data_IF_599506443656
#
_entry.id   IF_599506443656
#
_cell.length_a   1.000
_cell.length_b   1.000
_cell.length_c   1.000
_cell.angle_alpha   90.00
_cell.angle_beta   90.00
_cell.angle_gamma   90.00
#
_symmetry.space_group_name_H-M   'P 1'
#
loop_
_entity.id
_entity.type
_entity.pdbx_description
1 polymer ?
#
# COMPACT_ATOMS: atom_id res chain seq x y z
N UNK A 1 -10.27 14.90 40.40
CA UNK A 1 -8.49 14.62 41.57
C UNK A 1 -7.39 14.93 39.76
N UNK A 2 -6.87 16.04 39.97
CA UNK A 2 -6.15 16.64 39.09
C UNK A 2 -4.77 15.84 39.32
N UNK A 3 -3.76 15.27 38.90
CA UNK A 3 -2.44 16.19 38.06
C UNK A 3 -1.78 15.57 37.06
N UNK A 4 -1.72 16.66 36.43
CA UNK A 4 -0.27 16.87 35.26
C UNK A 4 0.61 15.08 34.97
N UNK A 5 0.31 15.15 33.53
CA UNK A 5 1.35 14.55 32.39
C UNK A 5 2.21 15.72 32.20
N UNK A 6 3.25 15.69 33.19
CA UNK A 6 4.47 16.38 33.63
C UNK A 6 5.66 15.92 32.85
N UNK A 7 5.81 16.98 31.70
CA UNK A 7 6.93 16.42 31.20
C UNK A 7 7.92 16.80 31.77
N UNK A 8 9.43 15.86 31.64
CA UNK A 8 10.32 15.82 31.91
C UNK A 8 11.23 16.24 30.97
N UNK A 9 11.72 17.70 30.51
CA UNK A 9 12.56 18.12 30.46
C UNK A 9 13.90 18.35 31.10
N UNK A 10 14.72 17.43 31.20
CA UNK A 10 16.47 18.28 31.59
C UNK A 10 17.36 17.52 31.28
N UNK A 11 18.09 17.89 30.51
CA UNK A 11 19.56 17.76 30.61
C UNK A 11 20.25 17.95 31.33
N UNK A 12 20.99 16.29 31.46
CA UNK A 12 22.17 16.16 31.65
C UNK A 12 22.92 14.81 31.29
N UNK A 13 23.52 15.13 30.52
CA UNK A 13 23.77 13.30 29.84
C UNK A 13 24.68 12.76 31.07
N UNK A 14 24.47 11.65 31.35
CA UNK A 14 25.12 10.26 31.55
C UNK A 14 24.32 9.55 32.38
N UNK A 15 25.01 8.12 31.50
CA UNK A 15 24.43 6.63 31.81
C UNK A 15 22.96 6.35 32.48
N UNK A 16 21.83 6.67 31.57
CA UNK A 16 20.50 5.59 32.00
C UNK A 16 20.67 4.18 30.98
N UNK A 17 20.02 3.26 31.49
CA UNK A 17 19.87 1.96 30.52
C UNK A 17 19.26 2.28 29.74
N UNK A 18 18.60 2.02 28.62
CA UNK A 18 17.49 1.70 27.25
C UNK A 18 16.47 0.37 28.45
N UNK A 19 15.32 0.62 28.58
CA UNK A 19 14.33 -0.39 27.96
C UNK A 19 13.79 -0.66 26.79
N UNK A 20 14.21 -2.01 26.75
CA UNK A 20 13.44 -2.28 25.71
C UNK A 20 12.14 -3.43 25.18
N UNK A 21 10.99 -2.90 24.98
CA UNK A 21 10.13 -4.19 24.95
C UNK A 21 10.21 -5.14 23.69
N UNK A 22 9.62 -6.39 23.86
CA UNK A 22 9.92 -7.58 23.00
C UNK A 22 8.77 -8.39 22.74
N UNK A 23 7.44 -8.17 21.64
CA UNK A 23 6.64 -8.60 21.86
C UNK A 23 6.92 -10.15 20.94
N UNK A 24 7.06 -11.39 22.19
CA UNK A 24 6.91 -12.71 21.22
C UNK A 24 5.26 -12.93 20.58
N UNK A 25 5.39 -14.03 20.01
CA UNK A 25 3.45 -14.38 19.14
C UNK A 25 2.98 -15.04 20.80
N UNK A 26 3.06 -14.67 21.74
CA UNK A 26 2.16 -15.25 22.97
C UNK A 26 2.67 -14.49 23.58
N UNK A 27 2.49 -13.21 23.88
CA UNK A 27 1.98 -12.10 24.72
C UNK A 27 2.86 -12.09 26.13
N UNK A 28 4.09 -12.31 26.23
CA UNK A 28 5.07 -12.20 27.76
C UNK A 28 5.88 -11.51 27.50
N UNK A 29 5.69 -10.49 28.25
CA UNK A 29 6.42 -9.13 28.24
C UNK A 29 7.53 -9.49 29.17
N UNK A 30 9.13 -9.88 28.86
CA UNK A 30 10.23 -10.02 29.62
C UNK A 30 10.45 -9.31 29.48
N UNK A 31 11.27 -8.48 30.99
CA UNK A 31 11.93 -6.74 31.24
C UNK A 31 13.74 -7.59 31.00
N UNK A 32 14.04 -7.26 30.79
CA UNK A 32 15.76 -7.95 30.76
C UNK A 32 16.69 -6.50 30.60
N UNK A 33 17.68 -6.54 31.82
CA UNK A 33 18.66 -5.34 32.28
C UNK A 33 19.59 -5.86 31.10
N UNK A 34 19.69 -4.41 30.26
CA UNK A 34 21.30 -4.68 29.55
C UNK A 34 21.97 -3.53 30.31
N UNK A 35 23.55 -4.01 30.67
CA UNK A 35 24.45 -2.90 31.15
C UNK A 35 25.19 -2.59 29.56
N UNK A 36 25.62 -1.64 29.34
CA UNK A 36 26.29 -0.87 27.94
C UNK A 36 28.15 -0.90 28.69
N UNK A 37 28.76 -1.92 28.70
CA UNK A 37 30.06 -1.75 28.66
C UNK A 37 31.03 -1.78 27.45
N UNK A 38 30.18 -2.74 26.83
CA UNK A 38 30.71 -3.02 25.09
C UNK A 38 29.73 -4.04 24.65
N UNK A 39 28.17 -3.39 24.12
CA UNK A 39 27.41 -4.00 22.97
C UNK A 39 27.75 -3.80 21.71
N UNK A 40 28.65 -4.14 21.15
CA UNK A 40 28.76 -3.69 19.70
C UNK A 40 27.22 -3.60 18.84
N UNK A 41 26.73 -2.93 18.61
CA UNK A 41 25.65 -2.93 17.45
C UNK A 41 25.47 -4.18 16.20
N UNK A 42 25.91 -5.38 17.10
CA UNK A 42 25.94 -6.54 16.64
C UNK A 42 24.34 -6.13 15.51
N UNK A 43 23.99 -5.73 14.67
CA UNK A 43 23.10 -6.07 13.60
C UNK A 43 21.68 -6.82 13.99
N UNK A 44 20.63 -6.13 14.37
CA UNK A 44 19.65 -6.76 14.16
C UNK A 44 19.45 -7.14 12.52
N UNK A 45 20.00 -7.97 12.21
CA UNK A 45 19.99 -8.06 10.45
C UNK A 45 18.82 -9.23 10.59
N UNK A 46 17.25 -7.71 10.30
CA UNK A 46 16.60 -9.01 9.83
C UNK A 46 16.42 -9.19 8.08
N UNK A 47 17.62 -10.11 7.72
CA UNK A 47 17.82 -10.22 6.44
C UNK A 47 16.92 -11.44 5.61
N UNK A 48 15.77 -11.03 5.93
CA UNK A 48 14.39 -11.76 5.07
C UNK A 48 13.06 -11.07 5.17
N UNK A 49 13.03 -9.77 5.69
CA UNK A 49 11.93 -9.10 6.00
C UNK A 49 11.77 -8.25 4.22
N UNK A 50 11.67 -8.69 3.31
CA UNK A 50 11.26 -7.39 2.25
C UNK A 50 9.52 -7.21 1.86
N UNK A 51 9.66 -5.71 2.76
CA UNK A 51 8.43 -4.90 3.08
C UNK A 51 7.24 -5.23 1.72
N UNK A 52 5.88 -5.53 1.67
CA UNK A 52 5.32 -5.25 0.70
C UNK A 52 5.01 -3.35 0.62
N UNK A 53 4.56 -2.89 -0.58
CA UNK A 53 3.72 -1.44 -0.72
C UNK A 53 2.67 -1.20 0.23
N UNK A 54 1.99 -2.05 0.31
CA UNK A 54 0.66 -1.79 1.51
C UNK A 54 1.91 -1.92 3.19
N UNK A 55 2.81 -2.74 3.15
CA UNK A 55 3.37 -2.88 4.85
C UNK A 55 3.82 -1.07 5.05
N UNK A 56 4.72 -0.76 3.68
CA UNK A 56 5.80 0.92 3.84
C UNK A 56 4.38 1.67 3.86
N UNK A 57 3.16 1.55 3.24
CA UNK A 57 2.81 3.29 3.14
C UNK A 57 1.89 2.84 4.76
N UNK A 58 1.76 1.50 5.68
CA UNK A 58 1.15 1.57 6.98
C UNK A 58 2.06 1.90 7.61
N UNK A 59 3.83 1.50 7.25
CA UNK A 59 4.18 2.54 7.78
C UNK A 59 4.71 4.02 8.01
N UNK A 60 4.07 4.46 6.44
CA UNK A 60 4.26 5.89 6.87
C UNK A 60 3.02 6.97 7.16
N UNK A 61 1.54 6.34 7.58
CA UNK A 61 0.71 6.73 7.89
C UNK A 61 0.99 6.40 9.42
N UNK A 62 1.20 5.36 9.75
CA UNK A 62 2.04 5.27 11.30
C UNK A 62 2.85 6.58 11.81
N UNK A 63 3.86 7.51 10.72
CA UNK A 63 4.62 8.43 10.72
C UNK A 63 4.37 9.25 10.74
N UNK A 64 3.07 9.65 10.12
CA UNK A 64 1.92 10.83 9.84
C UNK A 64 1.34 11.39 11.15
N UNK A 65 1.08 9.61 11.74
CA UNK A 65 0.36 9.61 13.10
C UNK A 65 1.01 10.48 14.12
N UNK A 66 2.47 10.32 13.74
CA UNK A 66 3.65 10.48 15.31
C UNK A 66 3.70 11.84 14.56
N UNK A 67 2.73 12.76 14.26
CA UNK A 67 3.30 13.76 13.63
C UNK A 67 4.59 14.32 12.59
N UNK A 68 5.22 13.33 12.54
CA UNK A 68 6.46 13.76 11.62
C UNK A 68 6.31 14.48 10.03
N UNK A 69 7.58 14.81 9.69
CA UNK A 69 7.22 15.24 8.29
C UNK A 69 7.76 14.09 7.19
N UNK A 70 7.22 14.24 6.10
CA UNK A 70 7.69 13.42 5.09
C UNK A 70 9.06 13.05 4.74
N UNK A 71 9.82 14.25 5.10
CA UNK A 71 11.47 14.07 4.84
C UNK A 71 11.85 13.26 5.88
N UNK A 72 11.12 12.98 6.90
CA UNK A 72 12.02 12.12 8.52
C UNK A 72 11.26 11.10 8.23
N UNK A 73 10.01 10.43 7.87
CA UNK A 73 9.29 9.49 7.61
C UNK A 73 9.97 8.56 6.50
N UNK A 74 10.71 9.24 5.59
CA UNK A 74 11.21 8.82 4.52
C UNK A 74 12.49 8.19 4.85
N UNK A 75 13.38 9.24 5.66
CA UNK A 75 14.48 8.73 6.47
C UNK A 75 14.43 7.49 7.32
N UNK A 76 13.82 7.32 8.28
CA UNK A 76 13.32 6.23 9.29
C UNK A 76 12.95 5.24 7.91
N UNK A 77 12.25 5.25 7.03
CA UNK A 77 11.79 3.90 6.11
C UNK A 77 13.27 3.68 5.35
N UNK A 78 14.09 4.53 5.28
CA UNK A 78 15.46 4.62 4.50
C UNK A 78 16.69 3.37 5.43
N UNK A 79 16.12 3.87 6.82
CA UNK A 79 17.17 3.09 7.57
C UNK A 79 16.51 1.62 8.24
N UNK A 80 15.51 1.55 8.02
CA UNK A 80 14.54 0.51 8.37
C UNK A 80 14.46 -0.64 7.03
N UNK A 81 14.56 -0.27 6.12
CA UNK A 81 14.05 -0.71 4.83
C UNK A 81 14.93 -0.99 3.64
N UNK A 82 16.31 0.57 4.18
CA UNK A 82 16.88 0.24 2.81
C UNK A 82 16.64 0.26 1.06
N UNK A 83 17.49 -0.31 0.82
CA UNK A 83 16.70 -0.48 -0.73
C UNK A 83 15.49 -0.70 -0.99
N UNK A 84 14.61 -1.41 0.03
CA UNK A 84 12.97 -1.93 -0.32
C UNK A 84 12.24 -0.63 0.12
N UNK A 85 12.98 0.45 0.50
CA UNK A 85 12.03 1.58 1.02
C UNK A 85 10.87 2.34 -0.10
N UNK A 86 10.37 3.29 0.20
CA UNK A 86 9.54 3.67 -1.32
C UNK A 86 10.82 5.00 -1.05
N UNK A 87 10.19 5.85 -2.66
CA UNK A 87 11.02 6.51 -3.09
C UNK A 87 10.73 8.09 -2.58
N UNK A 88 11.23 8.63 -2.67
CA UNK A 88 11.03 10.39 -1.99
C UNK A 88 10.04 10.86 -2.41
N UNK A 89 9.44 10.75 -3.76
CA UNK A 89 8.51 11.28 -4.47
C UNK A 89 7.18 10.32 -3.87
N UNK A 90 7.12 9.09 -3.83
CA UNK A 90 6.11 8.71 -3.62
C UNK A 90 5.58 9.10 -1.66
N UNK A 91 6.70 8.94 -1.05
CA UNK A 91 6.48 9.37 0.65
C UNK A 91 5.55 10.56 0.52
N UNK A 92 5.99 11.85 -0.02
CA UNK A 92 5.72 12.96 -0.18
C UNK A 92 4.12 13.33 -1.01
N UNK A 93 3.86 12.05 -1.78
CA UNK A 93 2.57 12.30 -1.98
C UNK A 93 1.42 11.25 -1.13
N UNK A 94 1.83 10.25 -0.58
CA UNK A 94 0.99 9.82 0.54
C UNK A 94 0.95 10.60 1.39
N UNK A 95 1.87 11.57 2.02
CA UNK A 95 1.82 12.62 3.27
C UNK A 95 0.46 13.58 2.59
N UNK A 96 0.65 13.99 1.15
CA UNK A 96 -0.57 14.77 0.80
C UNK A 96 -1.89 14.26 0.79
N UNK A 97 -1.51 12.87 0.28
CA UNK A 97 -3.27 12.11 0.58
C UNK A 97 -3.57 12.38 2.15
N UNK A 98 -2.77 11.76 3.05
CA UNK A 98 -3.14 11.76 4.41
C UNK A 98 -3.70 13.03 4.91
N UNK A 99 -2.64 13.90 4.40
CA UNK A 99 -3.40 15.29 4.90
C UNK A 99 -4.74 15.83 4.19
N UNK A 100 -5.24 15.22 3.17
CA UNK A 100 -6.46 15.40 2.30
C UNK A 100 -7.48 14.50 3.50
N UNK A 101 -6.97 13.85 4.19
CA UNK A 101 -8.09 13.14 5.42
C UNK A 101 -8.10 11.10 4.71
N UNK A 102 -7.28 11.33 3.34
CA UNK A 102 -7.50 9.70 2.83
C UNK A 102 -6.34 8.75 3.36
N UNK A 103 -6.95 7.99 4.04
CA UNK A 103 -5.84 7.24 4.83
C UNK A 103 -6.05 5.40 4.20
N UNK A 104 -6.92 5.56 3.08
CA UNK A 104 -6.32 4.09 2.54
C UNK A 104 -5.26 4.03 1.73
N UNK A 105 -4.59 2.87 2.35
CA UNK A 105 -3.51 2.65 1.88
C UNK A 105 -3.22 1.27 1.03
N UNK A 106 -4.44 0.43 0.96
CA UNK A 106 -4.97 -0.28 0.02
C UNK A 106 -4.60 0.64 -1.86
N UNK A 107 -4.15 -0.37 -2.27
CA UNK A 107 -4.03 -0.09 -3.75
C UNK A 107 -5.44 0.02 -3.86
N UNK A 108 -6.45 1.37 -4.58
CA UNK A 108 -7.30 0.96 -5.10
C UNK A 108 -7.22 -0.12 -6.24
N UNK A 109 -8.32 -1.31 -6.17
CA UNK A 109 -8.45 -1.91 -7.63
C UNK A 109 -8.70 -0.78 -8.21
N UNK A 110 -7.39 -1.71 -9.29
CA UNK A 110 -7.54 -0.52 -11.25
C UNK A 110 -8.93 -1.14 -11.27
N UNK A 111 -9.58 -0.22 -11.29
CA UNK A 111 -10.98 -0.37 -12.20
C UNK A 111 -10.77 -0.81 -13.65
N UNK A 112 -11.63 -1.98 -14.38
CA UNK A 112 -11.52 -2.16 -15.17
C UNK A 112 -11.92 -1.02 -16.18
N UNK A 113 -11.46 -0.69 -16.76
CA UNK A 113 -11.72 0.57 -18.02
C UNK A 113 -12.98 0.66 -18.32
N UNK A 114 -14.23 1.53 -18.39
CA UNK A 114 -15.62 1.40 -18.69
C UNK A 114 -15.65 0.62 -20.22
N UNK A 115 -16.86 0.50 -19.82
CA UNK A 115 -17.28 -0.77 -21.45
C UNK A 115 -17.26 0.12 -22.10
N UNK A 116 -16.89 -0.03 -23.42
CA UNK A 116 -16.94 1.08 -24.39
C UNK A 116 -18.56 0.48 -25.37
N UNK A 117 -19.10 -0.25 -24.84
CA UNK A 117 -20.71 -0.71 -25.22
C UNK A 117 -21.35 -1.83 -24.21
N UNK A 118 -22.59 -1.85 -23.71
CA UNK A 118 -23.17 -2.64 -23.20
C UNK A 118 -23.49 -4.06 -24.11
N UNK A 119 -23.93 -5.21 -23.36
CA UNK A 119 -24.02 -6.36 -23.35
C UNK A 119 -25.43 -6.78 -24.44
N UNK A 120 -26.19 -6.05 -23.95
CA UNK A 120 -27.66 -5.67 -24.46
C UNK A 120 -27.84 -4.78 -26.09
N UNK A 121 -26.62 -4.18 -26.38
CA UNK A 121 -26.28 -3.26 -27.91
C UNK A 121 -25.82 -3.76 -28.66
N UNK A 122 -24.84 -5.31 -28.05
CA UNK A 122 -24.47 -6.22 -28.96
C UNK A 122 -25.20 -7.43 -29.17
N UNK A 123 -26.37 -7.84 -27.71
CA UNK A 123 -27.07 -8.36 -28.13
C UNK A 123 -28.10 -8.49 -29.25
N UNK A 124 -28.63 -6.93 -29.24
CA UNK A 124 -29.78 -6.71 -29.90
C UNK A 124 -29.23 -6.59 -31.23
N UNK A 125 -27.73 -6.70 -31.99
CA UNK A 125 -27.53 -6.16 -33.33
C UNK A 125 -27.40 -8.17 -33.67
N UNK A 126 -27.32 -9.15 -33.08
CA UNK A 126 -26.90 -10.40 -33.36
C UNK A 126 -28.63 -10.84 -33.00
N UNK A 127 -29.73 -10.38 -32.55
CA UNK A 127 -31.06 -10.84 -32.86
C UNK A 127 -31.82 -10.17 -33.88
N UNK A 128 -30.98 -9.14 -34.47
CA UNK A 128 -31.34 -8.44 -35.88
C UNK A 128 -30.56 -9.40 -36.78
N UNK A 129 -29.77 -9.80 -36.96
CA UNK A 129 -28.82 -10.42 -37.98
C UNK A 129 -27.73 -11.10 -36.92
N UNK A 130 -28.22 -12.52 -37.43
CA UNK A 130 -27.30 -13.32 -36.78
C UNK A 130 -26.12 -14.14 -37.70
N UNK A 131 -25.53 -13.68 -38.55
CA UNK A 131 -24.74 -13.52 -39.68
C UNK A 131 -23.83 -12.89 -39.94
N UNK A 132 -23.73 -11.71 -39.31
CA UNK A 132 -22.71 -10.66 -39.32
C UNK A 132 -21.77 -11.20 -38.91
N UNK A 133 -20.40 -10.37 -38.90
CA UNK A 133 -19.38 -10.61 -38.99
C UNK A 133 -18.99 -9.97 -37.71
N UNK A 134 -18.30 -10.23 -37.07
CA UNK A 134 -17.41 -9.16 -35.71
C UNK A 134 -17.19 -8.01 -36.46
N UNK A 135 -16.78 -8.03 -37.84
CA UNK A 135 -16.24 -6.79 -38.13
C UNK A 135 -17.11 -5.66 -38.62
N UNK A 136 -18.25 -5.97 -39.19
CA UNK A 136 -18.95 -5.64 -38.91
C UNK A 136 -20.23 -5.04 -37.72
N UNK A 137 -20.14 -5.53 -36.49
CA UNK A 137 -20.31 -5.31 -35.77
C UNK A 137 -19.81 -4.48 -34.87
N UNK A 138 -18.11 -4.49 -34.92
CA UNK A 138 -16.87 -3.89 -34.59
C UNK A 138 -17.37 -2.00 -35.59
N UNK A 139 -17.48 -2.17 -36.38
CA UNK A 139 -18.02 -0.99 -37.12
C UNK A 139 -19.39 -0.22 -37.11
N UNK A 140 -20.34 -0.92 -36.42
CA UNK A 140 -21.54 -0.71 -36.39
C UNK A 140 -21.29 0.24 -34.28
N UNK A 141 -21.01 -0.31 -33.56
CA UNK A 141 -20.65 -0.42 -32.55
C UNK A 141 -19.46 0.86 -32.30
N UNK A 142 -18.53 1.03 -32.80
CA UNK A 142 -17.35 2.15 -33.40
C UNK A 142 -16.35 1.25 -32.22
N UNK A 143 -16.25 0.32 -32.32
CA UNK A 143 -15.07 -0.87 -31.71
C UNK A 143 -14.37 -1.19 -32.10
N UNK A 144 -13.09 -1.95 -31.98
CA UNK A 144 -12.21 -2.85 -32.49
C UNK A 144 -12.45 -4.03 -32.44
N UNK A 145 -12.94 -5.16 -33.75
CA UNK A 145 -13.00 -6.19 -34.02
C UNK A 145 -12.46 -7.28 -32.75
N UNK A 146 -11.28 -6.97 -31.75
CA UNK A 146 -10.84 -7.46 -31.12
C UNK A 146 -11.59 -7.52 -29.71
N UNK A 147 -12.30 -6.36 -29.49
CA UNK A 147 -13.59 -5.96 -28.41
C UNK A 147 -14.26 -6.74 -28.73
N UNK A 148 -15.09 -6.75 -29.92
CA UNK A 148 -16.27 -7.91 -30.02
C UNK A 148 -15.81 -8.88 -30.01
N UNK A 149 -14.97 -9.58 -30.16
CA UNK A 149 -14.66 -11.31 -30.14
C UNK A 149 -14.17 -11.08 -28.29
N UNK A 150 -13.61 -10.78 -28.16
CA UNK A 150 -13.49 -11.13 -26.19
C UNK A 150 -14.86 -11.13 -25.90
N UNK A 151 -15.59 -10.02 -25.98
CA UNK A 151 -16.82 -9.97 -25.28
C UNK A 151 -18.30 -11.04 -25.93
N UNK A 152 -17.95 -11.62 -27.57
CA UNK A 152 -19.07 -12.42 -27.62
C UNK A 152 -18.24 -13.64 -26.98
N UNK A 153 -16.60 -13.97 -26.35
CA UNK A 153 -16.47 -15.37 -25.82
C UNK A 153 -16.90 -14.99 -24.29
N UNK A 154 -17.07 -13.86 -23.99
CA UNK A 154 -17.40 -13.49 -22.77
C UNK A 154 -19.47 -13.86 -22.47
N UNK A 155 -19.48 -13.63 -23.04
CA UNK A 155 -20.92 -13.93 -23.07
C UNK A 155 -21.33 -15.31 -23.95
N UNK A 156 -20.09 -16.33 -23.79
CA UNK A 156 -20.46 -17.47 -24.48
C UNK A 156 -20.93 -17.67 -25.52
N UNK A 157 -21.20 -17.46 -26.48
CA UNK A 157 -21.50 -17.01 -27.62
C UNK A 157 -20.71 -17.72 -28.91
N UNK A 158 -19.51 -18.14 -28.38
CA UNK A 158 -18.51 -18.53 -29.70
C UNK A 158 -17.83 -19.53 -28.27
N UNK A 159 -17.92 -21.01 -28.44
CA UNK A 159 -17.24 -22.11 -28.31
C UNK A 159 -16.09 -22.51 -28.68
N UNK A 160 -14.88 -23.03 -27.92
CA UNK A 160 -13.51 -23.44 -28.39
C UNK A 160 -13.21 -24.10 -29.26
#
# INVERSE_FOLDING_TARGET
VALDVDAVTNTSLQRCPVIVLISDKDFQLTITRVSFSSISLLEINMSSFVPTNYELRTALLFCFHLKKTAAESHRMLLEAFGEHALGKTQCFEWFKRFKSGDFDVRNEERGRPPKKFEDADLQALLDEDDAQTQQQLADKLKVTQEAISLRLKAMGKIQK
#
